data_IF_412484098512
#
_entry.id   IF_412484098512
#
_cell.length_a   1.000
_cell.length_b   1.000
_cell.length_c   1.000
_cell.angle_alpha   90.00
_cell.angle_beta   90.00
_cell.angle_gamma   90.00
#
_symmetry.space_group_name_H-M   'P 1'
#
loop_
_entity.id
_entity.type
_entity.pdbx_description
1 polymer ?
#
# COMPACT_ATOMS: atom_id res chain seq x y z
N UNK A 1 -13.83 -5.37 -11.97
CA UNK A 1 -13.85 -5.94 -10.11
C UNK A 1 -12.03 -5.83 -9.82
N UNK A 2 -11.71 -5.40 -8.92
CA UNK A 2 -10.42 -5.02 -7.94
C UNK A 2 -10.85 -6.04 -7.36
N UNK A 3 -9.37 -6.85 -7.86
CA UNK A 3 -9.31 -8.25 -7.06
C UNK A 3 -8.78 -7.54 -5.43
N UNK A 4 -8.70 -8.78 -4.55
CA UNK A 4 -8.74 -8.48 -2.95
C UNK A 4 -7.46 -8.59 -3.55
N UNK A 5 -6.54 -8.79 -4.15
CA UNK A 5 -5.19 -8.56 -4.12
C UNK A 5 -4.70 -7.38 -4.48
N UNK A 6 -5.43 -6.33 -5.26
CA UNK A 6 -4.41 -4.99 -5.43
C UNK A 6 -5.32 -4.47 -4.39
N UNK A 7 -5.96 -4.51 -3.49
CA UNK A 7 -6.76 -3.64 -1.78
C UNK A 7 -5.53 -4.38 -1.21
N UNK A 8 -4.81 -5.31 -1.09
CA UNK A 8 -4.07 -5.97 0.19
C UNK A 8 -2.35 -5.58 -0.35
N UNK A 9 -1.79 -5.69 -1.91
CA UNK A 9 -0.99 -5.10 -1.74
C UNK A 9 -0.87 -3.91 -1.87
N UNK A 10 -2.14 -2.54 -2.48
CA UNK A 10 -2.00 -1.38 -1.58
C UNK A 10 -1.58 -1.00 -0.07
N UNK A 11 -2.11 -2.01 1.03
CA UNK A 11 -2.35 -1.57 2.29
C UNK A 11 -1.10 -2.20 2.68
N UNK A 12 -0.95 -3.39 2.26
CA UNK A 12 1.13 -3.43 2.70
C UNK A 12 2.14 -2.42 1.99
N UNK A 13 1.78 -1.76 0.81
CA UNK A 13 2.63 -0.82 0.88
C UNK A 13 2.78 0.54 1.30
N UNK A 14 1.42 0.65 1.96
CA UNK A 14 1.16 2.20 2.51
C UNK A 14 0.92 2.29 4.18
N UNK A 15 0.05 1.49 4.33
CA UNK A 15 -0.22 1.03 5.92
C UNK A 15 0.35 0.21 6.77
N UNK A 16 1.18 -0.86 6.58
CA UNK A 16 1.92 -1.76 7.20
C UNK A 16 3.34 -1.64 7.35
N UNK A 17 3.62 -1.23 8.62
CA UNK A 17 5.13 -0.90 8.86
C UNK A 17 5.66 -2.28 9.33
N UNK A 18 6.98 -2.49 8.73
CA UNK A 18 7.59 -3.89 8.45
C UNK A 18 8.71 -3.92 9.85
N UNK A 19 8.78 -5.14 10.27
CA UNK A 19 9.97 -4.82 11.29
C UNK A 19 11.61 -5.04 10.96
N UNK A 20 11.47 -5.49 9.74
CA UNK A 20 13.12 -5.31 8.59
C UNK A 20 12.65 -4.50 8.09
N UNK A 21 11.76 -3.25 8.07
CA UNK A 21 11.90 -1.52 7.39
C UNK A 21 12.28 -0.95 8.28
N UNK A 22 12.63 -1.31 9.76
CA UNK A 22 13.15 -0.05 10.88
C UNK A 22 11.31 0.28 11.39
N UNK A 23 10.47 -0.56 10.90
CA UNK A 23 8.72 -0.14 11.53
C UNK A 23 8.41 0.91 10.65
N UNK A 24 9.04 0.70 9.28
CA UNK A 24 8.35 1.60 8.24
C UNK A 24 7.68 1.08 7.16
N UNK A 25 6.44 1.73 6.58
CA UNK A 25 5.70 0.93 5.54
C UNK A 25 6.68 1.22 4.35
N UNK A 26 6.86 -0.12 3.37
CA UNK A 26 7.63 -0.28 1.77
C UNK A 26 7.79 1.29 1.16
N UNK A 27 6.33 1.57 1.02
CA UNK A 27 6.50 3.34 0.58
C UNK A 27 7.78 4.09 1.42
N UNK A 28 7.48 4.20 2.79
CA UNK A 28 8.12 5.25 3.32
C UNK A 28 9.43 4.86 3.42
N UNK A 29 9.57 3.58 3.43
CA UNK A 29 10.98 2.77 3.46
C UNK A 29 12.00 3.59 2.06
N UNK A 30 11.28 3.54 0.91
CA UNK A 30 11.93 3.64 -0.32
C UNK A 30 11.58 5.21 -0.15
N UNK A 31 11.09 6.15 0.02
CA UNK A 31 10.69 7.51 0.17
C UNK A 31 12.13 8.11 0.63
N UNK A 32 12.57 7.36 1.96
CA UNK A 32 13.72 7.78 2.67
C UNK A 32 14.66 7.86 2.13
N UNK A 33 15.20 6.07 1.83
CA UNK A 33 16.38 5.14 1.30
C UNK A 33 16.53 5.24 0.32
N UNK A 34 15.24 5.39 -1.11
CA UNK A 34 15.20 4.76 -2.65
C UNK A 34 16.17 5.75 -3.39
N UNK A 35 16.84 6.42 -2.70
CA UNK A 35 17.42 8.08 -3.55
C UNK A 35 16.72 8.38 -4.54
N UNK A 36 14.99 8.07 -4.45
CA UNK A 36 13.76 8.72 -4.91
C UNK A 36 13.93 10.61 -4.96
N UNK A 37 13.91 11.09 -6.08
CA UNK A 37 13.50 12.47 -5.70
C UNK A 37 11.76 12.23 -5.65
N UNK A 38 11.16 13.22 -4.39
CA UNK A 38 10.09 13.20 -3.99
C UNK A 38 9.05 13.30 -4.86
N UNK A 39 9.72 14.32 -5.72
CA UNK A 39 8.63 14.81 -7.32
C UNK A 39 8.10 13.75 -8.09
N UNK A 40 9.34 13.07 -7.63
CA UNK A 40 8.94 11.65 -8.87
C UNK A 40 8.53 10.35 -8.34
N UNK A 41 7.73 10.62 -7.24
CA UNK A 41 7.37 9.47 -6.24
C UNK A 41 5.99 8.82 -6.71
N UNK A 42 5.33 9.58 -8.07
CA UNK A 42 4.32 8.84 -8.75
C UNK A 42 4.73 7.88 -9.85
N UNK A 43 6.26 8.19 -10.14
CA UNK A 43 6.53 7.46 -11.29
C UNK A 43 7.18 5.52 -10.68
N UNK A 44 6.67 5.68 -9.00
CA UNK A 44 6.70 4.28 -8.38
C UNK A 44 5.27 3.77 -8.69
N UNK A 45 4.85 2.42 -9.65
CA UNK A 45 4.08 1.64 -9.91
C UNK A 45 2.97 1.53 -8.49
N UNK A 46 3.76 1.00 -7.26
CA UNK A 46 2.93 1.02 -6.30
C UNK A 46 2.45 2.33 -5.28
N UNK A 47 2.29 3.64 -5.83
CA UNK A 47 2.00 4.55 -5.39
C UNK A 47 0.83 5.02 -6.21
N UNK A 48 0.54 4.64 -7.30
CA UNK A 48 -0.66 5.13 -8.16
C UNK A 48 -1.52 4.39 -7.82
N UNK A 49 -3.28 4.99 -7.40
CA UNK A 49 -4.02 4.16 -7.21
C UNK A 49 -5.35 5.13 -7.75
N UNK A 50 -6.04 4.32 -8.28
CA UNK A 50 -7.37 4.82 -9.24
C UNK A 50 -8.47 4.21 -8.24
N UNK A 51 -8.96 5.26 -7.47
CA UNK A 51 -10.14 5.23 -6.90
C UNK A 51 -10.99 5.83 -7.26
N UNK A 52 -11.94 4.23 -7.76
CA UNK A 52 -13.53 5.15 -7.67
C UNK A 52 -14.28 4.52 -6.20
N UNK A 53 -14.89 5.49 -5.91
CA UNK A 53 -16.01 5.27 -4.72
C UNK A 53 -16.24 3.52 -4.50
N UNK A 54 -16.52 2.87 -5.00
CA UNK A 54 -16.48 1.04 -4.50
C UNK A 54 -15.74 0.76 -4.07
N UNK A 55 -14.57 1.01 -4.37
CA UNK A 55 -13.60 0.48 -3.70
C UNK A 55 -13.02 0.86 -2.36
N UNK A 56 -13.65 2.40 -2.03
CA UNK A 56 -13.19 2.61 -0.38
C UNK A 56 -14.48 1.65 0.70
N UNK A 57 -15.44 1.46 -0.03
CA UNK A 57 -16.00 0.05 0.82
C UNK A 57 -15.83 -1.05 1.13
N UNK A 58 -14.11 -1.21 0.51
CA UNK A 58 -13.63 -2.67 0.39
C UNK A 58 -12.62 -2.55 1.02
N UNK A 59 -12.15 -0.78 1.28
CA UNK A 59 -10.85 -0.79 2.04
C UNK A 59 -11.42 -0.80 3.72
N UNK A 60 -12.63 -0.58 4.00
CA UNK A 60 -13.42 0.06 4.71
C UNK A 60 -14.07 -1.45 5.77
N UNK A 61 -14.19 -2.51 5.26
CA UNK A 61 -14.63 -3.57 5.40
C UNK A 61 -13.44 -4.10 6.44
N UNK A 62 -13.40 -4.43 7.60
CA UNK A 62 -12.76 -5.39 8.60
C UNK A 62 -12.49 -6.74 8.06
N UNK A 63 -11.34 -7.29 7.62
CA UNK A 63 -11.40 -8.12 6.65
C UNK A 63 -10.38 -9.09 7.48
N UNK A 64 -11.01 -9.86 8.38
CA UNK A 64 -10.41 -10.41 9.17
C UNK A 64 -10.14 -11.94 8.61
N UNK A 65 -8.81 -12.42 8.14
CA UNK A 65 -8.23 -13.35 7.62
C UNK A 65 -8.08 -14.63 8.74
N UNK A 66 -9.38 -15.59 8.66
CA UNK A 66 -9.40 -16.14 9.90
C UNK A 66 -8.45 -17.83 9.20
N UNK A 67 -7.08 -17.91 9.98
CA UNK A 67 -6.35 -18.57 9.63
C UNK A 67 -7.09 -19.93 9.49
N UNK A 68 -7.11 -21.13 8.50
CA UNK A 68 -7.52 -22.45 8.39
C UNK A 68 -6.89 -23.31 9.31
#
# INVERSE_FOLDING_TARGET
>A
MRNYSEIWMWMYNNERPHKSLQYLTPRDFLLKYGKLDQAKANEFPTFQQNFNSDNIKLLTKNSTFECA
#
